data_IF_052557989616
#
_entry.id   IF_052557989616
#
_cell.length_a   1.000
_cell.length_b   1.000
_cell.length_c   1.000
_cell.angle_alpha   90.00
_cell.angle_beta   90.00
_cell.angle_gamma   90.00
#
_symmetry.space_group_name_H-M   'P 1'
#
loop_
_entity.id
_entity.type
_entity.pdbx_description
1 polymer ?
#
# COMPACT_ATOMS: atom_id res chain seq x y z
N UNK A 1 1.59 0.71 10.84
CA UNK A 1 1.88 1.85 10.04
C UNK A 1 1.06 2.21 8.78
N UNK A 2 -0.08 2.43 9.00
CA UNK A 2 -0.54 3.03 7.80
C UNK A 2 -1.08 4.57 7.92
N UNK A 3 -0.46 5.07 8.62
CA UNK A 3 -1.13 6.72 9.07
C UNK A 3 -0.10 7.68 8.81
N UNK A 4 1.14 7.25 7.64
CA UNK A 4 1.92 8.41 7.09
C UNK A 4 1.22 9.17 5.90
N UNK A 5 0.79 10.20 5.82
CA UNK A 5 0.08 11.57 4.44
C UNK A 5 1.42 10.84 3.89
N UNK A 6 0.94 10.94 2.44
CA UNK A 6 1.61 10.30 1.06
C UNK A 6 2.08 12.34 0.79
N UNK A 7 3.35 12.40 0.80
CA UNK A 7 4.04 13.67 0.64
C UNK A 7 5.72 13.38 0.68
N UNK A 8 5.83 14.39 -0.42
CA UNK A 8 7.52 14.62 0.16
C UNK A 8 8.00 15.33 1.30
N UNK A 9 8.39 14.88 1.93
CA UNK A 9 9.43 15.30 3.01
C UNK A 9 10.85 15.80 3.07
N UNK A 10 11.21 16.77 3.59
CA UNK A 10 12.32 17.11 3.84
C UNK A 10 12.72 16.76 5.28
N UNK A 11 14.27 15.90 5.62
CA UNK A 11 14.73 15.53 6.72
C UNK A 11 15.52 16.59 7.11
N UNK A 12 15.59 17.57 7.96
CA UNK A 12 17.12 17.78 8.36
C UNK A 12 17.90 17.09 9.04
N UNK A 13 19.25 17.07 7.95
CA UNK A 13 20.25 16.35 8.56
C UNK A 13 21.21 17.24 8.95
N UNK A 14 21.87 16.98 10.01
CA UNK A 14 23.18 17.44 10.29
C UNK A 14 24.46 16.22 10.79
N UNK A 15 25.50 16.57 10.54
CA UNK A 15 26.68 15.59 10.90
C UNK A 15 28.07 15.76 11.97
N UNK A 16 27.89 15.52 12.76
CA UNK A 16 28.30 15.65 14.13
C UNK A 16 30.12 14.56 13.94
N UNK A 17 31.23 15.70 13.38
CA UNK A 17 32.31 14.65 13.45
C UNK A 17 33.28 15.61 14.44
N UNK A 18 34.81 14.62 14.14
CA UNK A 18 36.07 15.24 14.93
C UNK A 18 36.60 15.55 13.34
N UNK A 19 37.24 16.93 13.31
CA UNK A 19 37.62 17.78 12.49
C UNK A 19 39.59 17.19 12.75
N UNK A 20 40.49 17.77 11.24
CA UNK A 20 41.37 17.54 11.33
C UNK A 20 42.52 18.05 12.42
N UNK A 21 42.19 19.00 13.05
CA UNK A 21 42.44 19.40 14.38
C UNK A 21 42.32 18.79 15.69
N UNK A 22 41.26 17.69 15.79
CA UNK A 22 40.44 17.35 16.77
C UNK A 22 39.45 18.19 17.78
N UNK A 23 38.90 19.10 16.75
CA UNK A 23 37.97 19.79 17.52
C UNK A 23 36.54 18.93 16.58
N UNK A 24 35.27 19.22 17.27
CA UNK A 24 34.41 18.57 17.22
C UNK A 24 33.64 20.12 16.46
N UNK A 25 33.26 19.11 15.12
CA UNK A 25 32.31 20.15 14.41
C UNK A 25 30.98 19.81 13.98
N UNK A 26 29.95 20.16 13.67
CA UNK A 26 28.69 20.24 13.31
C UNK A 26 28.35 20.51 11.69
N UNK A 27 27.86 20.04 10.96
CA UNK A 27 27.73 20.09 9.88
C UNK A 27 26.92 21.19 9.49
N UNK A 28 26.74 21.76 8.14
CA UNK A 28 25.67 22.47 7.86
C UNK A 28 24.22 21.57 7.55
N UNK A 29 23.18 22.24 8.05
CA UNK A 29 22.06 21.75 7.76
C UNK A 29 21.42 21.74 6.67
N UNK A 30 21.68 20.05 6.23
CA UNK A 30 20.91 19.27 4.83
C UNK A 30 19.74 18.99 4.52
N UNK A 31 19.16 18.51 3.49
CA UNK A 31 17.76 18.77 3.51
C UNK A 31 17.53 17.34 2.97
N UNK A 32 17.59 16.15 3.51
CA UNK A 32 17.31 15.32 2.78
C UNK A 32 15.93 14.48 2.43
N UNK A 33 15.75 14.21 0.80
CA UNK A 33 13.91 14.36 0.53
C UNK A 33 13.71 13.06 0.76
N UNK A 34 12.53 12.65 1.33
CA UNK A 34 12.03 11.24 1.42
C UNK A 34 10.59 11.34 0.88
N UNK A 35 10.29 10.33 0.05
CA UNK A 35 8.71 9.87 -0.41
C UNK A 35 8.63 9.24 0.23
N UNK A 36 6.93 9.43 0.64
CA UNK A 36 5.81 9.08 1.13
C UNK A 36 5.36 8.35 0.32
N UNK A 37 5.14 6.97 0.14
CA UNK A 37 4.08 6.65 -0.88
C UNK A 37 3.02 6.18 -0.16
N UNK A 38 1.55 6.25 -0.64
CA UNK A 38 0.65 5.71 -0.29
C UNK A 38 0.44 4.55 -0.53
N UNK A 39 0.11 3.26 0.90
CA UNK A 39 -0.38 1.82 0.90
C UNK A 39 -0.78 2.00 -0.58
N UNK A 40 -0.83 0.42 -1.02
CA UNK A 40 -1.76 -0.25 -2.02
C UNK A 40 -2.38 -0.84 -1.40
N UNK A 41 -3.93 -0.77 -1.52
CA UNK A 41 -5.11 -2.31 -1.11
C UNK A 41 -4.86 -2.45 -1.97
N UNK A 42 -5.27 -3.89 -1.26
CA UNK A 42 -4.82 -5.38 -2.38
C UNK A 42 -6.35 -5.24 -2.92
N UNK A 43 -6.47 -5.81 -3.90
CA UNK A 43 -7.62 -6.10 -4.87
C UNK A 43 -8.25 -7.39 -4.60
N UNK A 44 -7.78 -8.00 -3.70
CA UNK A 44 -8.03 -9.85 -3.96
C UNK A 44 -9.12 -10.19 -3.37
N UNK A 45 -9.37 -9.84 -2.04
CA UNK A 45 -10.61 -9.82 -1.55
C UNK A 45 -11.89 -9.38 -2.15
N UNK A 46 -12.10 -8.02 -2.82
CA UNK A 46 -13.29 -7.69 -3.66
C UNK A 46 -13.51 -8.31 -4.56
N UNK A 47 -12.25 -8.91 -5.36
CA UNK A 47 -12.11 -9.59 -7.04
C UNK A 47 -13.11 -11.27 -6.40
N UNK A 48 -12.68 -11.93 -5.24
CA UNK A 48 -12.60 -13.13 -4.31
C UNK A 48 -14.60 -13.20 -4.11
N UNK A 49 -14.74 -11.56 -3.87
CA UNK A 49 -16.20 -12.06 -3.15
C UNK A 49 -16.96 -11.78 -4.88
N UNK A 50 -16.53 -10.64 -5.72
CA UNK A 50 -17.25 -10.55 -7.18
C UNK A 50 -16.90 -12.24 -7.73
N UNK A 51 -16.06 -12.73 -7.41
CA UNK A 51 -16.30 -14.89 -7.80
C UNK A 51 -17.03 -15.21 -7.74
N UNK A 52 -17.30 -15.31 -6.27
CA UNK A 52 -18.26 -15.78 -5.19
C UNK A 52 -19.54 -15.89 -6.31
N UNK A 53 -20.34 -14.59 -5.73
CA UNK A 53 -21.37 -14.50 -6.49
C UNK A 53 -21.47 -14.53 -7.54
N UNK A 54 -20.44 -14.83 -8.95
CA UNK A 54 -20.40 -15.25 -10.20
C UNK A 54 -20.85 -16.76 -10.15
N UNK A 55 -20.01 -17.51 -9.48
CA UNK A 55 -20.45 -18.65 -9.08
C UNK A 55 -21.81 -19.11 -8.51
N UNK A 56 -22.05 -18.31 -7.75
CA UNK A 56 -23.27 -19.22 -6.56
C UNK A 56 -24.50 -18.80 -7.78
N UNK A 57 -24.34 -17.25 -8.43
CA UNK A 57 -25.71 -17.30 -9.68
C UNK A 57 -25.49 -18.14 -10.77
N UNK A 58 -24.37 -18.06 -11.36
CA UNK A 58 -24.53 -19.06 -12.47
C UNK A 58 -24.85 -20.53 -11.95
N UNK A 59 -24.76 -20.93 -10.97
CA UNK A 59 -24.72 -22.31 -10.10
C UNK A 59 -26.50 -22.31 -9.95
N UNK A 60 -26.91 -21.47 -9.35
CA UNK A 60 -28.67 -21.00 -9.52
C UNK A 60 -29.17 -21.70 -10.11
N UNK A 61 -28.87 -20.70 -11.14
CA UNK A 61 -29.28 -20.17 -12.67
C UNK A 61 -29.49 -21.50 -13.58
N UNK A 62 -27.99 -22.59 -13.23
CA UNK A 62 -28.43 -23.49 -14.42
C UNK A 62 -29.10 -25.00 -13.10
N UNK A 63 -29.25 -24.90 -12.38
CA UNK A 63 -30.16 -25.81 -11.21
C UNK A 63 -31.67 -25.34 -11.42
N UNK A 64 -31.72 -24.21 -11.90
CA UNK A 64 -33.36 -24.02 -12.34
C UNK A 64 -33.92 -24.49 -13.45
N UNK A 65 -32.96 -24.18 -14.57
CA UNK A 65 -32.80 -24.51 -16.09
C UNK A 65 -32.98 -26.07 -16.05
N UNK A 66 -32.53 -26.85 -15.29
CA UNK A 66 -32.44 -28.17 -15.52
C UNK A 66 -33.48 -28.63 -14.69
N UNK A 67 -34.19 -28.07 -13.62
CA UNK A 67 -35.96 -28.41 -13.07
C UNK A 67 -36.66 -28.22 -14.32
N UNK A 68 -36.90 -26.96 -14.62
CA UNK A 68 -37.55 -26.74 -15.92
C UNK A 68 -38.06 -27.47 -17.24
N UNK A 69 -37.03 -28.55 -17.62
CA UNK A 69 -36.86 -29.39 -18.69
C UNK A 69 -37.22 -30.73 -18.27
N UNK A 70 -37.59 -31.18 -16.60
CA UNK A 70 -38.13 -32.53 -16.61
C UNK A 70 -39.25 -32.03 -15.55
N UNK A 71 -40.07 -31.40 -16.09
CA UNK A 71 -41.25 -31.13 -15.71
C UNK A 71 -42.73 -31.39 -17.34
#
# INVERSE_FOLDING_TARGET
>A
DSDATPKEYGINSEIKYTDVNGDTVISESMKIPVVVKAASASLILPVMIVLIIIIAAGGYMHKKMKKKKTV
#
